data_IF_900395795847
#
_entry.id   IF_900395795847
#
_cell.length_a   1.000
_cell.length_b   1.000
_cell.length_c   1.000
_cell.angle_alpha   90.00
_cell.angle_beta   90.00
_cell.angle_gamma   90.00
#
_symmetry.space_group_name_H-M   'P 1'
#
loop_
_entity.id
_entity.type
_entity.pdbx_description
1 polymer ?
#
# COMPACT_ATOMS: atom_id res chain seq x y z
N UNK A 1 11.03 -14.94 15.31
CA UNK A 1 10.35 -14.36 16.64
C UNK A 1 9.48 -15.33 16.57
N UNK A 2 9.25 -15.82 17.95
CA UNK A 2 8.22 -16.20 18.44
C UNK A 2 7.05 -15.32 18.87
N UNK A 3 5.80 -16.05 18.58
CA UNK A 3 4.43 -15.51 19.05
C UNK A 3 4.43 -14.95 20.65
N UNK A 4 4.58 -15.11 21.21
CA UNK A 4 5.30 -14.37 22.51
C UNK A 4 5.36 -13.34 22.56
N UNK A 5 6.64 -12.97 21.88
CA UNK A 5 7.22 -11.76 21.59
C UNK A 5 6.33 -10.89 20.83
N UNK A 6 5.86 -11.39 19.72
CA UNK A 6 4.87 -10.69 19.11
C UNK A 6 3.82 -9.53 19.76
N UNK A 7 3.30 -10.86 20.75
CA UNK A 7 2.12 -10.06 21.74
C UNK A 7 2.60 -9.15 22.87
N UNK A 8 3.41 -9.78 23.03
CA UNK A 8 4.07 -8.00 24.08
C UNK A 8 4.69 -6.94 23.37
N UNK A 9 5.30 -6.81 22.62
CA UNK A 9 5.52 -6.16 21.08
C UNK A 9 4.33 -5.74 21.11
N UNK A 10 3.33 -5.77 20.64
CA UNK A 10 2.07 -5.33 20.03
C UNK A 10 0.94 -4.15 21.61
N UNK A 11 1.72 -4.83 22.74
CA UNK A 11 1.31 -4.33 24.11
C UNK A 11 2.13 -2.99 24.64
N UNK A 12 3.44 -3.20 24.58
CA UNK A 12 4.33 -2.36 24.67
C UNK A 12 3.91 -1.25 23.87
N UNK A 13 3.52 -1.39 22.32
CA UNK A 13 3.23 -0.37 21.19
C UNK A 13 2.18 0.39 22.08
N UNK A 14 0.89 -0.22 22.05
CA UNK A 14 -0.48 0.34 22.85
C UNK A 14 -0.13 1.51 23.51
N UNK A 15 1.28 1.22 24.22
CA UNK A 15 1.40 2.43 25.39
C UNK A 15 2.11 3.66 24.79
N UNK A 16 2.34 3.67 23.68
CA UNK A 16 3.31 4.38 23.06
C UNK A 16 2.19 5.77 22.19
N UNK A 17 2.78 7.25 22.12
CA UNK A 17 2.01 8.18 21.91
C UNK A 17 2.04 8.05 20.35
N UNK A 18 0.74 8.85 19.13
CA UNK A 18 0.84 8.32 18.32
C UNK A 18 1.86 8.65 16.98
N UNK A 19 2.55 9.68 17.56
CA UNK A 19 3.46 10.14 16.51
C UNK A 19 4.69 9.46 16.64
N UNK A 20 5.09 8.32 17.93
CA UNK A 20 5.88 7.65 17.83
C UNK A 20 5.65 6.17 17.53
N UNK A 21 4.35 5.93 17.42
CA UNK A 21 4.05 4.82 16.43
C UNK A 21 4.01 4.90 14.77
N UNK A 22 4.18 6.33 14.46
CA UNK A 22 3.75 6.55 13.07
C UNK A 22 5.71 6.50 12.77
N UNK A 23 6.39 6.51 13.32
CA UNK A 23 7.41 6.24 13.39
C UNK A 23 8.19 5.13 13.25
N UNK A 24 7.73 4.38 14.12
CA UNK A 24 7.59 2.68 14.44
C UNK A 24 7.36 2.33 13.51
N UNK A 25 6.05 2.58 12.25
CA UNK A 25 5.13 1.87 11.37
C UNK A 25 5.95 2.04 10.57
N UNK A 26 6.79 3.26 10.32
CA UNK A 26 7.52 3.46 8.92
C UNK A 26 8.52 2.82 8.30
N UNK A 27 9.25 2.06 9.59
CA UNK A 27 9.90 0.93 9.45
C UNK A 27 9.47 0.25 8.84
N UNK A 28 7.80 -0.51 8.66
CA UNK A 28 6.82 -1.84 8.78
C UNK A 28 6.91 -2.11 7.07
N UNK A 29 6.96 -3.54 6.78
CA UNK A 29 6.28 -3.58 5.49
C UNK A 29 5.03 -3.90 5.35
N UNK A 30 4.08 -3.68 4.21
CA UNK A 30 2.74 -3.07 3.75
C UNK A 30 2.40 -4.37 4.98
N UNK A 31 2.61 -5.45 4.40
CA UNK A 31 2.21 -6.69 5.08
C UNK A 31 1.94 -6.88 6.68
N UNK A 32 2.64 -6.27 7.09
CA UNK A 32 3.19 -5.94 8.49
C UNK A 32 1.92 -5.12 9.20
N UNK A 33 2.17 -3.75 8.32
CA UNK A 33 1.01 -2.63 8.95
C UNK A 33 -0.35 -3.27 8.58
N UNK A 34 -0.75 -4.08 7.71
CA UNK A 34 -2.11 -4.83 7.69
C UNK A 34 -2.62 -5.66 8.68
N UNK A 35 -1.36 -6.27 9.17
CA UNK A 35 -1.83 -7.09 10.25
C UNK A 35 -1.79 -6.19 11.79
N UNK A 36 -0.93 -5.59 11.56
CA UNK A 36 -1.11 -3.95 13.04
C UNK A 36 -2.69 -3.74 12.56
N UNK A 37 -3.27 -3.40 11.93
CA UNK A 37 -4.70 -2.87 11.46
C UNK A 37 -5.93 -3.22 12.40
N UNK A 38 -5.50 -4.89 12.41
CA UNK A 38 -6.38 -5.81 12.91
C UNK A 38 -6.40 -5.73 14.50
N UNK A 39 -4.98 -5.34 14.87
CA UNK A 39 -4.62 -5.63 16.41
C UNK A 39 -5.94 -4.93 17.68
N UNK A 40 -6.30 -3.68 16.95
CA UNK A 40 -7.54 -2.42 17.85
C UNK A 40 -7.49 -1.82 16.78
N UNK A 41 -8.78 -1.15 17.49
CA UNK A 41 -9.34 0.36 16.76
C UNK A 41 -8.29 1.51 16.53
N UNK A 42 -7.22 1.99 17.24
CA UNK A 42 -6.16 2.87 17.70
C UNK A 42 -4.88 2.22 16.96
N UNK A 43 -4.52 0.81 16.39
CA UNK A 43 -3.96 0.34 15.40
C UNK A 43 -4.40 0.76 14.48
N UNK A 44 -5.46 0.48 13.79
CA UNK A 44 -6.17 0.58 12.59
C UNK A 44 -5.83 2.32 12.38
N UNK A 45 -6.49 2.80 13.14
CA UNK A 45 -6.23 4.55 12.99
C UNK A 45 -4.92 4.67 12.44
N UNK A 46 -3.73 4.47 13.09
CA UNK A 46 -2.72 4.44 13.12
C UNK A 46 -1.66 4.60 11.95
N UNK A 47 -2.18 3.07 11.40
CA UNK A 47 -1.89 2.56 10.58
C UNK A 47 -2.30 3.12 9.32
N UNK A 48 -3.88 3.72 8.75
CA UNK A 48 -4.03 4.36 7.82
C UNK A 48 -3.61 5.71 7.26
N UNK A 49 -2.59 6.16 8.29
CA UNK A 49 -2.37 7.28 8.22
C UNK A 49 -1.32 7.35 6.95
N UNK A 50 -1.64 8.29 5.87
CA UNK A 50 -1.39 8.60 4.60
C UNK A 50 0.16 8.78 4.69
N UNK A 51 0.98 9.24 5.79
CA UNK A 51 2.15 9.32 5.56
C UNK A 51 2.90 7.81 5.14
N UNK A 52 2.42 6.95 5.71
CA UNK A 52 2.81 5.55 5.35
C UNK A 52 2.55 4.55 4.28
N UNK A 53 1.61 5.23 3.28
CA UNK A 53 1.51 4.63 2.30
C UNK A 53 2.02 5.66 0.75
N UNK A 54 2.84 6.45 1.37
CA UNK A 54 3.43 7.39 0.55
C UNK A 54 4.14 6.84 -1.21
N UNK A 55 5.06 5.70 -0.08
CA UNK A 55 5.82 5.09 -1.26
C UNK A 55 5.69 3.15 -0.65
N UNK A 56 5.27 2.82 -1.85
CA UNK A 56 5.16 1.14 -1.41
C UNK A 56 5.62 0.38 -2.54
N UNK A 57 6.07 -0.57 -1.83
CA UNK A 57 6.92 -1.44 -2.99
C UNK A 57 5.63 -3.18 -2.83
N UNK A 58 5.03 -3.55 -3.86
CA UNK A 58 4.25 -4.34 -3.99
C UNK A 58 5.11 -5.26 -5.37
N UNK A 59 6.71 -5.25 -5.31
CA UNK A 59 6.97 -6.10 -6.18
C UNK A 59 7.02 -7.22 -5.88
N UNK A 60 6.57 -8.37 -6.90
CA UNK A 60 7.11 -9.70 -6.39
C UNK A 60 5.87 -10.24 -5.88
N UNK A 61 5.17 -9.74 -5.65
CA UNK A 61 3.96 -10.04 -4.57
C UNK A 61 2.53 -10.25 -5.43
N UNK A 62 1.55 -11.68 -4.86
CA UNK A 62 0.21 -11.64 -5.51
C UNK A 62 -0.45 -10.52 -4.69
N UNK A 63 -1.36 -9.56 -5.44
CA UNK A 63 -2.27 -8.56 -4.65
C UNK A 63 -3.46 -8.34 -5.87
N UNK A 64 -4.36 -8.05 -4.88
CA UNK A 64 -5.78 -8.11 -5.37
C UNK A 64 -6.22 -6.52 -5.62
N UNK A 65 -6.70 -6.78 -6.83
CA UNK A 65 -6.96 -4.62 -7.46
C UNK A 65 -7.83 -4.10 -6.11
N UNK A 66 -8.59 -4.62 -5.56
CA UNK A 66 -9.26 -3.85 -4.54
C UNK A 66 -8.08 -3.41 -3.42
N UNK A 67 -7.23 -4.05 -3.26
CA UNK A 67 -5.69 -3.71 -2.29
C UNK A 67 -5.31 -2.38 -3.09
N UNK A 68 -4.75 -2.68 -3.88
CA UNK A 68 -3.68 -1.33 -5.61
C UNK A 68 -4.91 -0.12 -5.10
N UNK A 69 -6.53 -0.45 -5.13
CA UNK A 69 -7.25 0.51 -5.47
C UNK A 69 -7.40 1.55 -3.97
N UNK A 70 -7.34 0.88 -2.84
CA UNK A 70 -6.94 1.30 -1.57
C UNK A 70 -5.96 2.10 -1.61
N UNK A 71 -4.50 1.55 -1.68
CA UNK A 71 -3.67 2.31 -1.92
C UNK A 71 -3.25 3.43 -2.18
N UNK A 72 -3.60 3.39 -3.54
CA UNK A 72 -3.70 4.62 -4.47
C UNK A 72 -5.10 5.57 -4.07
N UNK A 73 -6.16 5.39 -3.76
CA UNK A 73 -6.86 6.33 -2.86
C UNK A 73 -6.57 6.57 -1.52
N UNK A 74 -5.12 6.43 -1.27
CA UNK A 74 -5.10 6.77 0.41
C UNK A 74 -3.85 7.73 0.10
N UNK A 75 -3.58 8.23 -1.01
CA UNK A 75 -2.54 9.30 -1.26
C UNK A 75 -1.16 8.67 -1.76
N UNK A 76 -1.11 7.60 -2.10
CA UNK A 76 0.20 7.10 -2.73
C UNK A 76 0.90 7.88 -3.63
N UNK A 77 1.84 7.93 -3.60
CA UNK A 77 2.90 9.07 -4.53
C UNK A 77 3.53 7.82 -5.42
N UNK A 78 4.27 6.68 -4.86
CA UNK A 78 5.07 6.20 -5.29
C UNK A 78 4.53 4.77 -5.40
N UNK A 79 4.40 3.88 -6.51
CA UNK A 79 3.94 2.32 -6.42
C UNK A 79 4.59 1.17 -7.18
N UNK A 80 5.54 0.97 -6.79
CA UNK A 80 5.98 -0.17 -7.55
C UNK A 80 5.16 -1.88 -7.25
N UNK A 81 5.00 -2.16 -8.81
CA UNK A 81 4.23 -3.34 -8.78
C UNK A 81 5.27 -3.99 -9.86
N UNK A 82 6.24 -3.75 -9.54
CA UNK A 82 7.01 -4.75 -11.20
C UNK A 82 6.93 -6.25 -10.40
N UNK A 83 6.90 -6.97 -11.54
CA UNK A 83 6.48 -8.40 -11.36
C UNK A 83 5.55 -9.47 -10.40
N UNK A 84 4.58 -8.26 -10.47
CA UNK A 84 3.90 -8.78 -9.38
C UNK A 84 2.26 -9.08 -10.47
N UNK A 85 1.64 -10.30 -9.84
CA UNK A 85 0.65 -10.72 -10.35
C UNK A 85 -0.87 -9.86 -9.67
N UNK A 86 -1.42 -9.43 -10.51
CA UNK A 86 -2.47 -8.41 -10.23
C UNK A 86 -3.73 -9.13 -10.00
N UNK A 87 -4.56 -9.43 -9.27
CA UNK A 87 -6.32 -10.20 -9.45
C UNK A 87 -7.25 -9.55 -9.31
N UNK A 88 -8.02 -9.66 -10.48
CA UNK A 88 -9.13 -8.51 -10.15
C UNK A 88 -9.04 -7.20 -11.33
N UNK A 89 -10.29 -6.46 -11.46
CA UNK A 89 -10.29 -5.34 -12.24
C UNK A 89 -10.38 -3.78 -11.41
N UNK A 90 -10.00 -2.85 -11.23
CA UNK A 90 -9.83 -1.53 -10.56
C UNK A 90 -11.09 -0.62 -10.70
N UNK A 91 -11.54 0.30 -9.88
CA UNK A 91 -11.79 1.26 -10.74
C UNK A 91 -11.95 2.23 -9.15
N UNK A 92 -11.37 3.52 -9.40
CA UNK A 92 -10.99 4.42 -8.84
C UNK A 92 -12.29 5.31 -8.20
N UNK A 93 -12.59 5.57 -6.60
CA UNK A 93 -13.85 6.32 -7.04
C UNK A 93 -13.54 7.90 -6.51
N UNK A 94 -12.15 8.47 -6.79
CA UNK A 94 -11.52 9.67 -6.77
C UNK A 94 -10.00 9.77 -7.39
N UNK A 95 -9.95 10.81 -7.84
CA UNK A 95 -8.27 10.80 -8.91
C UNK A 95 -7.29 10.36 -7.59
N UNK A 96 -6.14 9.73 -8.30
CA UNK A 96 -5.01 9.14 -7.15
C UNK A 96 -3.89 10.72 -7.50
N UNK A 97 -3.14 10.23 -6.39
CA UNK A 97 -2.02 11.32 -6.95
C UNK A 97 -0.80 10.64 -6.68
N UNK A 98 -0.70 9.38 -7.25
CA UNK A 98 0.64 8.83 -7.86
C UNK A 98 0.88 9.36 -8.87
N UNK A 99 2.21 9.86 -8.56
CA UNK A 99 2.95 10.53 -9.46
C UNK A 99 4.20 8.75 -10.06
N UNK A 100 4.66 8.50 -9.33
CA UNK A 100 5.39 7.15 -10.06
C UNK A 100 5.06 5.76 -9.98
N UNK A 101 5.09 4.96 -11.28
CA UNK A 101 4.04 3.78 -11.32
C UNK A 101 5.09 2.89 -11.92
N UNK A 102 5.71 1.71 -11.26
CA UNK A 102 6.08 1.07 -12.09
C UNK A 102 5.20 -0.22 -12.27
N UNK A 103 4.93 -0.64 -13.67
CA UNK A 103 3.72 -1.42 -13.95
C UNK A 103 4.45 -2.52 -15.19
N UNK A 104 5.79 -2.74 -14.40
CA UNK A 104 6.75 -3.60 -15.75
C UNK A 104 6.06 -5.10 -15.03
N UNK A 105 4.31 -5.51 -15.04
CA UNK A 105 4.13 -6.98 -15.01
C UNK A 105 2.89 -7.26 -16.05
N UNK A 106 2.03 -8.25 -15.80
CA UNK A 106 1.29 -8.28 -16.93
C UNK A 106 -0.26 -7.79 -16.20
N UNK A 107 -0.55 -6.88 -17.26
CA UNK A 107 -1.88 -6.18 -16.72
C UNK A 107 -2.86 -6.29 -17.75
N UNK A 108 -4.27 -6.33 -17.53
CA UNK A 108 -4.98 -6.04 -18.42
C UNK A 108 -5.31 -4.92 -19.21
N UNK A 109 -5.78 -4.87 -19.94
CA UNK A 109 -6.10 -3.29 -20.88
C UNK A 109 -6.90 -2.57 -19.89
N UNK A 110 -8.25 -2.99 -19.20
CA UNK A 110 -8.78 -2.87 -18.52
C UNK A 110 -8.19 -1.67 -17.94
N UNK A 111 -6.99 -2.87 -16.74
CA UNK A 111 -6.39 -2.03 -15.38
C UNK A 111 -5.75 -0.67 -15.78
N UNK A 112 -4.65 -0.62 -17.19
CA UNK A 112 -4.37 -0.02 -17.34
C UNK A 112 -5.02 1.23 -17.38
N UNK A 113 -6.10 1.11 -18.91
CA UNK A 113 -7.10 2.62 -18.70
C UNK A 113 -7.35 2.97 -17.47
N UNK A 114 -8.15 2.51 -16.50
CA UNK A 114 -8.62 3.22 -15.11
C UNK A 114 -7.09 3.91 -14.82
N UNK A 115 -6.29 3.09 -14.76
CA UNK A 115 -5.02 3.54 -14.33
C UNK A 115 -4.75 5.07 -15.06
N UNK A 116 -4.76 5.40 -16.39
CA UNK A 116 -4.28 6.27 -17.20
C UNK A 116 -5.40 7.40 -16.77
N UNK A 117 -6.86 7.20 -16.70
CA UNK A 117 -7.83 8.03 -16.23
C UNK A 117 -7.93 8.52 -14.53
N UNK A 118 -7.07 7.87 -13.80
CA UNK A 118 -7.57 8.20 -12.71
C UNK A 118 -6.58 8.87 -12.19
N UNK A 119 -5.03 8.38 -12.71
CA UNK A 119 -4.03 9.12 -12.01
C UNK A 119 -3.27 10.34 -12.68
N UNK A 120 -3.75 11.55 -12.74
CA UNK A 120 -3.63 12.84 -13.63
C UNK A 120 -2.41 12.95 -12.93
N UNK A 121 -1.88 13.01 -11.77
CA UNK A 121 -0.44 13.42 -11.54
C UNK A 121 0.52 12.79 -12.24
N UNK A 122 0.20 11.84 -12.44
CA UNK A 122 1.27 10.84 -13.06
C UNK A 122 2.88 11.31 -13.83
N UNK A 123 3.83 11.06 -13.38
CA UNK A 123 5.25 11.60 -14.25
C UNK A 123 5.76 10.44 -14.82
N UNK A 124 5.82 9.60 -14.70
CA UNK A 124 6.41 8.65 -14.77
C UNK A 124 6.27 7.05 -14.64
N UNK A 125 5.51 6.15 -15.61
CA UNK A 125 4.91 4.61 -15.83
C UNK A 125 5.97 4.57 -16.35
N UNK A 126 6.46 2.82 -15.90
CA UNK A 126 7.53 2.21 -16.43
C UNK A 126 6.44 0.54 -16.75
N UNK A 127 6.30 0.59 -17.97
CA UNK A 127 5.57 -0.10 -18.53
C UNK A 127 6.43 -1.67 -19.40
N UNK A 128 6.40 -2.70 -18.67
CA UNK A 128 7.34 -3.97 -19.89
C UNK A 128 6.53 -4.82 -19.46
N UNK A 129 6.54 -6.05 -20.17
CA UNK A 129 6.11 -7.26 -20.12
C UNK A 129 6.56 -8.24 -20.71
N UNK A 130 7.04 -9.18 -20.71
CA UNK A 130 7.95 -10.24 -21.55
C UNK A 130 6.89 -11.10 -21.83
#
# INVERSE_FOLDING_TARGET
MRLENRLQTSLQLESLPDEVLLKVFSYFEIQELLRLSHVSKRMRRVCNDTSLWKVVDLSDTKVKAEFIKAILENDCEDLDLRNSEIDGSIKLSKTSKLMYLDLRCQVSKRFLHEILLSCCSLRTLMLGCD
#
